data_IF_125418674415
#
_entry.id   IF_125418674415
#
_cell.length_a   1.000
_cell.length_b   1.000
_cell.length_c   1.000
_cell.angle_alpha   90.00
_cell.angle_beta   90.00
_cell.angle_gamma   90.00
#
_symmetry.space_group_name_H-M   'P 1'
#
loop_
_entity.id
_entity.type
_entity.pdbx_description
1 polymer ?
#
# COMPACT_ATOMS: atom_id res chain seq x y z
N UNK A 1 -0.09 24.67 5.91
CA UNK A 1 -1.06 23.40 5.63
C UNK A 1 -1.12 22.35 6.76
N UNK A 2 -2.43 22.58 6.91
CA UNK A 2 -2.68 21.16 7.66
C UNK A 2 -2.21 20.13 7.35
N UNK A 3 -1.71 19.08 7.68
CA UNK A 3 -0.74 17.70 7.88
C UNK A 3 -2.59 16.51 7.18
N UNK A 4 -2.27 15.71 6.55
CA UNK A 4 -3.08 14.90 5.61
C UNK A 4 -2.94 13.52 6.30
N UNK A 5 -3.75 12.76 6.55
CA UNK A 5 -3.99 11.36 6.82
C UNK A 5 -4.02 10.53 6.15
N UNK A 6 -3.13 9.57 5.34
CA UNK A 6 -2.77 8.31 4.58
C UNK A 6 -3.03 7.50 4.91
N UNK A 7 -3.63 6.54 4.44
CA UNK A 7 -4.14 5.34 4.29
C UNK A 7 -2.76 4.46 3.63
N UNK A 8 -1.86 3.77 4.46
CA UNK A 8 -1.28 2.79 3.73
C UNK A 8 -1.46 0.95 3.51
N UNK A 9 -1.34 0.68 1.93
CA UNK A 9 -2.17 -0.91 2.06
C UNK A 9 -0.69 -1.90 2.09
N UNK A 10 -0.64 -2.64 3.16
CA UNK A 10 0.26 -3.94 2.95
C UNK A 10 0.50 -4.77 3.52
N UNK A 11 1.09 -5.73 2.53
CA UNK A 11 0.84 -7.11 2.94
C UNK A 11 1.94 -8.03 3.61
N UNK A 12 2.19 -9.23 4.11
CA UNK A 12 3.23 -9.65 4.60
C UNK A 12 4.27 -9.85 2.90
N UNK A 13 5.82 -10.04 3.14
CA UNK A 13 6.59 -9.69 2.20
C UNK A 13 6.55 -8.52 1.24
N UNK A 14 5.47 -7.16 2.08
CA UNK A 14 5.95 -6.07 1.34
C UNK A 14 7.20 -5.30 1.17
N UNK A 15 7.53 -4.70 0.16
CA UNK A 15 8.84 -4.41 0.41
C UNK A 15 9.30 -2.79 1.13
N UNK A 16 10.61 -3.39 1.91
CA UNK A 16 10.95 -2.69 3.14
C UNK A 16 11.03 -1.33 2.78
N UNK A 17 11.76 -0.67 1.92
CA UNK A 17 12.32 0.19 1.15
C UNK A 17 10.62 1.16 0.79
N UNK A 18 9.91 0.58 0.59
CA UNK A 18 8.74 1.34 -0.13
C UNK A 18 7.84 1.78 0.91
N UNK A 19 7.85 1.25 2.39
CA UNK A 19 7.36 1.24 3.56
C UNK A 19 8.02 2.40 4.26
N UNK A 20 9.07 1.85 4.68
CA UNK A 20 9.66 3.08 5.01
C UNK A 20 10.39 4.59 5.30
N UNK A 21 10.49 4.61 3.84
CA UNK A 21 11.07 5.90 3.37
C UNK A 21 9.64 6.72 2.97
N UNK A 22 8.78 5.88 2.20
CA UNK A 22 7.46 6.82 2.28
C UNK A 22 6.97 7.27 3.68
N UNK A 23 6.79 6.75 4.34
CA UNK A 23 6.19 6.75 6.11
C UNK A 23 7.10 8.27 6.61
N UNK A 24 7.88 7.63 6.40
CA UNK A 24 9.14 8.59 7.07
C UNK A 24 9.02 9.91 6.57
N UNK A 25 8.89 9.75 4.62
CA UNK A 25 8.95 11.08 4.06
C UNK A 25 7.82 11.84 4.52
N UNK A 26 7.04 11.08 4.51
CA UNK A 26 5.28 12.00 4.98
C UNK A 26 5.43 12.60 5.97
N UNK A 27 5.92 11.66 7.67
CA UNK A 27 5.74 12.49 8.79
C UNK A 27 6.86 13.77 8.53
N UNK A 28 7.93 13.24 7.61
CA UNK A 28 9.28 14.69 7.75
C UNK A 28 8.35 16.04 7.24
N UNK A 29 7.72 16.11 6.50
CA UNK A 29 6.35 16.86 5.72
C UNK A 29 5.07 17.08 6.26
N UNK A 30 4.86 16.72 7.36
CA UNK A 30 3.68 17.11 8.59
C UNK A 30 2.51 15.85 8.58
N UNK A 31 2.69 15.11 7.43
CA UNK A 31 1.29 13.97 7.15
C UNK A 31 1.39 12.99 8.34
N UNK A 32 0.36 12.37 8.57
CA UNK A 32 0.02 10.82 8.81
C UNK A 32 -0.08 10.33 8.41
N UNK A 33 0.79 8.44 8.56
CA UNK A 33 0.56 7.95 7.59
C UNK A 33 0.31 6.52 8.72
N UNK A 34 -1.23 6.10 8.44
CA UNK A 34 -1.84 4.90 8.67
C UNK A 34 -1.54 3.89 8.10
N UNK A 35 -0.54 2.85 8.63
CA UNK A 35 -0.03 1.33 8.01
C UNK A 35 -0.82 0.52 8.44
N UNK A 36 -1.72 -0.53 7.25
CA UNK A 36 -2.31 -1.44 7.80
C UNK A 36 -2.36 -2.49 6.65
N UNK A 37 -2.45 -4.02 7.43
CA UNK A 37 -2.00 -5.48 6.93
C UNK A 37 -3.49 -5.73 7.07
N UNK A 38 -4.46 -6.79 6.21
CA UNK A 38 -5.68 -7.52 6.44
C UNK A 38 -5.46 -8.23 7.47
N UNK A 39 -6.41 -8.50 8.52
CA UNK A 39 -6.23 -9.16 9.57
C UNK A 39 -5.31 -8.73 10.80
N UNK A 40 -4.34 -8.01 10.70
CA UNK A 40 -3.86 -7.26 11.65
C UNK A 40 -4.43 -5.86 12.45
N UNK A 41 -3.72 -6.37 13.80
CA UNK A 41 -4.51 -5.03 14.31
C UNK A 41 -3.15 -4.13 15.15
N UNK A 42 -3.56 -3.19 15.38
CA UNK A 42 -2.15 -1.67 15.67
C UNK A 42 -1.01 -2.57 16.81
N UNK A 43 0.57 -2.96 16.13
CA UNK A 43 1.23 -3.46 16.86
C UNK A 43 1.89 -4.62 16.48
N UNK A 44 0.67 -5.94 15.81
CA UNK A 44 0.91 -6.44 15.10
C UNK A 44 2.24 -6.68 13.83
N UNK A 45 2.84 -7.56 13.84
CA UNK A 45 3.92 -7.48 12.94
C UNK A 45 4.19 -7.95 11.86
N UNK A 46 4.54 -7.79 10.56
CA UNK A 46 4.49 -8.07 9.00
C UNK A 46 5.87 -8.19 8.87
N UNK A 47 6.16 -9.25 8.02
CA UNK A 47 7.71 -9.55 7.72
C UNK A 47 7.89 -8.58 6.08
N UNK A 48 8.85 -7.74 6.18
CA UNK A 48 9.09 -7.14 4.90
C UNK A 48 10.04 -7.93 4.29
N UNK A 49 10.10 -7.44 3.06
CA UNK A 49 11.40 -8.16 1.93
C UNK A 49 12.18 -6.73 1.38
N UNK A 50 13.55 -7.20 0.83
CA UNK A 50 14.37 -5.99 0.15
C UNK A 50 14.66 -6.99 -1.14
N UNK A 51 13.79 -6.31 -2.48
CA UNK A 51 14.39 -6.88 -3.77
C UNK A 51 15.02 -6.06 -4.25
N UNK A 52 15.99 -6.51 -5.37
CA UNK A 52 16.96 -6.11 -6.71
C UNK A 52 18.35 -5.34 -6.05
N UNK A 53 18.57 -5.42 -4.92
CA UNK A 53 19.64 -4.91 -3.71
C UNK A 53 20.84 -4.73 -4.29
N UNK A 54 21.73 -5.60 -5.21
CA UNK A 54 22.71 -5.99 -5.84
C UNK A 54 23.34 -5.62 -7.08
N UNK A 55 21.94 -4.49 -7.53
CA UNK A 55 22.35 -3.96 -8.80
C UNK A 55 22.50 -4.12 -10.30
N UNK A 56 21.88 -5.74 -10.53
CA UNK A 56 21.35 -6.53 -10.89
C UNK A 56 20.00 -6.87 -11.20
N UNK A 57 19.65 -6.58 -12.39
CA UNK A 57 18.14 -6.81 -12.62
C UNK A 57 17.98 -8.54 -13.05
N UNK A 58 18.18 -8.94 -11.92
CA UNK A 58 17.64 -10.63 -11.27
C UNK A 58 16.69 -10.51 -9.70
N UNK A 59 15.79 -11.25 -9.98
CA UNK A 59 14.82 -11.02 -9.56
C UNK A 59 15.48 -11.88 -7.86
N UNK A 60 16.16 -11.00 -7.06
CA UNK A 60 16.05 -11.18 -5.41
C UNK A 60 15.33 -10.69 -4.49
N UNK A 61 15.00 -11.47 -3.53
CA UNK A 61 14.77 -11.57 -2.13
C UNK A 61 15.05 -11.84 -1.38
N UNK A 62 15.01 -10.91 -0.41
CA UNK A 62 15.92 -11.17 1.32
C UNK A 62 14.82 -10.69 2.29
N UNK A 63 15.36 -10.89 3.05
CA UNK A 63 14.16 -10.96 4.12
C UNK A 63 14.52 -9.35 4.79
N UNK A 64 13.60 -8.60 5.17
CA UNK A 64 13.59 -7.32 5.54
C UNK A 64 13.39 -7.27 6.65
N UNK A 65 13.62 -6.13 7.78
CA UNK A 65 13.04 -5.84 8.47
C UNK A 65 11.42 -5.79 9.23
N UNK A 66 11.37 -6.37 10.34
CA UNK A 66 10.24 -6.62 10.82
C UNK A 66 9.28 -5.51 10.69
N UNK A 67 8.28 -5.42 10.13
CA UNK A 67 7.35 -3.90 10.72
C UNK A 67 6.29 -3.83 11.47
N UNK A 68 6.04 -3.28 12.19
CA UNK A 68 4.65 -3.33 13.37
C UNK A 68 3.75 -2.18 12.88
N UNK A 69 2.35 -3.19 12.11
CA UNK A 69 1.63 -2.32 11.79
C UNK A 69 1.19 -0.98 12.60
N UNK A 70 0.51 -0.01 12.48
CA UNK A 70 0.03 1.19 13.27
C UNK A 70 -1.19 1.69 13.50
N UNK A 71 -1.85 0.57 12.83
CA UNK A 71 -3.51 1.00 12.43
C UNK A 71 -4.03 -0.60 12.49
N UNK A 72 -4.95 -0.90 13.47
CA UNK A 72 -5.91 -2.08 12.97
C UNK A 72 -6.77 -1.64 11.88
N UNK A 73 -6.58 -2.96 11.58
CA UNK A 73 -6.93 -2.98 9.55
C UNK A 73 -8.81 -2.76 9.55
N UNK A 74 -9.38 -3.82 10.74
CA UNK A 74 -10.62 -3.49 11.14
C UNK A 74 -11.48 -2.65 11.62
N UNK A 75 -10.46 -1.19 11.46
CA UNK A 75 -10.82 -0.23 12.17
C UNK A 75 -10.24 1.36 11.42
N UNK A 76 -10.49 0.65 10.16
CA UNK A 76 -10.32 1.40 8.86
C UNK A 76 -11.54 2.12 8.70
N UNK A 77 -12.02 3.10 8.54
CA UNK A 77 -13.24 3.90 7.81
C UNK A 77 -12.58 4.35 6.91
N UNK A 78 -12.52 4.08 5.50
CA UNK A 78 -11.89 4.93 4.44
C UNK A 78 -12.25 6.62 4.14
N UNK A 79 -13.23 7.25 5.01
CA UNK A 79 -14.07 8.44 4.41
C UNK A 79 -12.93 9.24 5.75
N UNK A 80 -12.15 8.96 5.97
CA UNK A 80 -11.05 9.26 7.29
C UNK A 80 -9.52 9.38 6.66
N UNK A 81 -9.52 9.32 5.56
CA UNK A 81 -8.39 9.72 5.26
C UNK A 81 -8.51 10.62 3.73
N UNK A 82 -7.31 11.32 3.59
CA UNK A 82 -7.32 12.16 2.29
C UNK A 82 -7.03 11.77 1.14
N UNK A 83 -5.47 10.09 0.93
CA UNK A 83 -5.46 9.28 0.24
C UNK A 83 -5.30 8.06 0.28
N UNK A 84 -4.81 7.07 -0.22
CA UNK A 84 -4.81 5.55 -0.25
C UNK A 84 -3.14 5.53 -0.98
N UNK A 85 -1.95 5.00 -0.42
CA UNK A 85 -0.85 4.45 -1.32
C UNK A 85 -0.71 2.89 -0.45
N UNK A 86 -0.38 2.31 -2.21
CA UNK A 86 -0.29 0.80 -1.92
C UNK A 86 1.36 0.40 -2.28
N UNK A 87 1.73 0.25 -1.29
CA UNK A 87 3.35 -0.91 -1.04
C UNK A 87 3.34 -1.75 -1.79
N UNK A 88 4.43 -1.92 -2.75
CA UNK A 88 5.13 -3.10 -3.54
C UNK A 88 5.07 -4.55 -3.06
N UNK A 89 6.70 -4.83 -3.20
CA UNK A 89 7.06 -6.25 -2.81
C UNK A 89 5.98 -7.40 -3.12
N UNK A 90 5.94 -8.45 -2.47
CA UNK A 90 5.07 -9.37 -2.88
C UNK A 90 3.39 -9.16 -2.08
N UNK A 91 3.75 -8.56 -0.75
CA UNK A 91 2.47 -8.02 -0.35
C UNK A 91 1.12 -8.20 -1.29
N UNK A 92 1.29 -7.36 -2.51
CA UNK A 92 0.17 -6.94 -3.23
C UNK A 92 -0.39 -8.56 -3.96
N UNK A 93 0.41 -9.15 -3.90
CA UNK A 93 -0.30 -10.59 -4.35
C UNK A 93 -0.85 -11.40 -3.56
N UNK A 94 -1.08 -11.31 -2.63
CA UNK A 94 -1.64 -11.88 -1.30
C UNK A 94 -2.90 -11.24 -1.07
N UNK A 95 -2.72 -9.64 -0.62
CA UNK A 95 -3.68 -8.90 -0.19
C UNK A 95 -4.73 -7.76 -1.46
N UNK A 96 -4.44 -8.08 -2.83
CA UNK A 96 -5.28 -7.94 -3.91
C UNK A 96 -6.58 -8.91 -4.02
N UNK A 97 -6.60 -9.63 -3.74
CA UNK A 97 -8.05 -10.76 -3.34
C UNK A 97 -8.82 -11.00 -2.36
N UNK A 98 -8.29 -10.06 -1.27
CA UNK A 98 -8.97 -9.55 -0.20
C UNK A 98 -10.34 -8.51 -0.70
N UNK A 99 -11.49 -8.83 -0.76
CA UNK A 99 -12.57 -8.05 -1.21
C UNK A 99 -12.78 -6.82 -0.35
N UNK A 100 -11.98 -6.82 0.99
CA UNK A 100 -12.20 -5.48 2.15
C UNK A 100 -11.74 -4.29 2.10
N UNK A 101 -10.17 -5.12 1.09
CA UNK A 101 -8.92 -3.94 0.01
C UNK A 101 -9.43 -3.67 -0.88
N UNK A 102 -9.85 -4.56 -1.82
CA UNK A 102 -10.79 -4.10 -2.73
C UNK A 102 -12.20 -2.72 -2.90
N UNK A 103 -12.53 -3.12 -1.52
CA UNK A 103 -13.55 -2.13 -1.40
C UNK A 103 -13.18 -0.75 -0.77
N UNK A 104 -12.03 -0.64 0.27
CA UNK A 104 -11.51 0.46 0.66
C UNK A 104 -10.44 0.83 -1.00
N UNK A 105 -10.11 0.37 -1.49
CA UNK A 105 -9.60 0.99 -2.84
C UNK A 105 -10.68 1.83 -3.96
N UNK A 106 -12.10 0.47 -3.99
CA UNK A 106 -12.90 1.61 -4.67
C UNK A 106 -13.33 2.42 -3.89
N UNK A 107 -13.54 3.01 -2.94
CA UNK A 107 -13.62 3.83 -2.04
C UNK A 107 -13.33 5.54 -2.54
N UNK A 108 -11.52 4.84 -2.88
CA UNK A 108 -10.79 6.15 -2.46
C UNK A 108 -10.90 6.40 -4.18
N UNK A 109 -11.27 5.58 -5.20
CA UNK A 109 -11.61 5.85 -6.57
C UNK A 109 -13.05 6.80 -6.52
N UNK A 110 -13.99 6.03 -6.17
CA UNK A 110 -15.38 6.73 -6.55
C UNK A 110 -15.64 8.14 -5.87
N UNK A 111 -14.65 8.13 -4.76
CA UNK A 111 -14.90 9.50 -4.11
C UNK A 111 -13.46 10.24 -4.63
N UNK A 112 -12.99 10.25 -5.67
CA UNK A 112 -11.87 11.38 -6.46
C UNK A 112 -10.50 11.30 -5.35
N UNK A 113 -10.61 10.33 -4.31
CA UNK A 113 -9.34 10.64 -3.07
C UNK A 113 -8.16 9.97 -4.10
N UNK A 114 -7.07 10.80 -4.10
CA UNK A 114 -5.38 10.01 -4.59
C UNK A 114 -5.50 8.79 -4.20
N UNK A 115 -4.65 8.22 -5.51
CA UNK A 115 -4.66 6.67 -4.94
C UNK A 115 -3.46 6.50 -5.72
N UNK A 116 -2.62 5.95 -4.95
CA UNK A 116 -0.51 6.57 -5.23
C UNK A 116 -0.25 4.73 -4.97
N UNK A 117 0.01 4.19 -5.89
CA UNK A 117 1.10 2.86 -5.72
C UNK A 117 2.31 2.71 -6.37
N UNK A 118 3.34 1.87 -5.71
CA UNK A 118 4.81 1.97 -6.57
C UNK A 118 4.74 0.41 -6.50
N UNK A 119 5.65 -0.10 -7.50
CA UNK A 119 6.44 -1.12 -8.25
C UNK A 119 5.09 -2.20 -8.24
N UNK A 120 4.44 -2.97 -7.52
CA UNK A 120 3.60 -4.30 -7.39
C UNK A 120 2.24 -3.71 -6.96
N UNK A 121 2.45 -2.28 -6.13
CA UNK A 121 1.33 -2.18 -5.58
C UNK A 121 0.28 -1.69 -6.62
N UNK A 122 0.57 -1.47 -7.86
CA UNK A 122 -0.41 -1.47 -8.92
C UNK A 122 -1.61 -2.81 -8.99
N UNK A 123 -1.00 -3.90 -8.41
CA UNK A 123 -1.45 -5.47 -8.62
C UNK A 123 -3.45 -4.87 -8.17
N UNK A 124 -3.10 -4.77 -6.70
CA UNK A 124 -4.07 -3.86 -6.15
C UNK A 124 -5.45 -3.35 -7.06
N UNK A 125 -4.80 -2.34 -7.98
CA UNK A 125 -5.92 -1.40 -8.92
C UNK A 125 -6.91 -2.42 -9.62
N UNK A 126 -5.19 -3.07 -10.35
CA UNK A 126 -6.20 -4.24 -11.51
C UNK A 126 -7.34 -5.16 -10.95
N UNK A 127 -7.23 -5.71 -9.38
CA UNK A 127 -8.21 -6.20 -8.90
C UNK A 127 -8.95 -5.78 -8.64
N UNK A 128 -9.57 -4.36 -9.17
CA UNK A 128 -10.60 -3.71 -8.48
C UNK A 128 -11.34 -3.57 -9.84
N UNK A 129 -12.23 -3.83 -10.38
CA UNK A 129 -13.26 -3.26 -11.36
C UNK A 129 -13.61 -1.67 -11.34
N UNK A 130 -12.99 -1.62 -12.76
CA UNK A 130 -13.45 0.08 -13.38
C UNK A 130 -12.26 0.99 -12.40
N UNK A 131 -11.82 0.82 -11.80
CA UNK A 131 -10.34 1.67 -11.79
C UNK A 131 -9.41 1.75 -12.17
N UNK A 132 -8.84 0.71 -13.25
CA UNK A 132 -8.10 0.86 -14.12
C UNK A 132 -8.34 0.45 -15.62
N UNK A 133 -8.68 1.86 -16.20
CA UNK A 133 -8.97 1.74 -17.31
C UNK A 133 -7.53 1.62 -18.65
N UNK A 134 -7.49 0.28 -18.75
CA UNK A 134 -6.95 -0.32 -19.85
C UNK A 134 -6.82 0.83 -21.47
N UNK A 135 -6.15 2.27 -21.67
CA UNK A 135 -6.52 2.73 -22.69
C UNK A 135 -6.71 2.07 -23.96
N UNK A 136 -7.98 2.59 -24.76
CA UNK A 136 -7.82 2.16 -26.17
C UNK A 136 -7.38 2.60 -27.01
N UNK A 137 -6.09 2.15 -27.44
CA UNK A 137 -5.52 2.61 -28.51
C UNK A 137 -6.11 3.57 -30.23
N UNK A 138 -6.28 4.94 -29.80
CA UNK A 138 -7.00 5.32 -30.79
C UNK A 138 -6.32 4.53 -32.10
N UNK A 139 -7.05 3.85 -33.30
CA UNK A 139 -6.52 3.51 -34.41
C UNK A 139 -6.95 4.96 -34.92
#
# INVERSE_FOLDING_TARGET
MAGKTILMLVGEFSEEYEIFVFEQAMHAVGHTVHVVCPDKKAGDVIKTSLHDFEGNQTYTEKLGHDYHVNKTFADVDPADYDAVYCAGGRGPEYIRIDKRVQALVRHFHETGKPIFTICHGVQILIAVDGVVQIGRAHV
#
